data_IF_839563045888
#
_entry.id   IF_839563045888
#
_cell.length_a   1.000
_cell.length_b   1.000
_cell.length_c   1.000
_cell.angle_alpha   90.00
_cell.angle_beta   90.00
_cell.angle_gamma   90.00
#
_symmetry.space_group_name_H-M   'P 1'
#
loop_
_entity.id
_entity.type
_entity.pdbx_description
1 polymer ?
#
# COMPACT_ATOMS: atom_id res chain seq x y z
N UNK A 1 -7.18 2.87 1.47
CA UNK A 1 -8.17 2.37 2.85
C UNK A 1 -9.25 3.51 2.73
N UNK A 2 -10.58 3.27 3.58
CA UNK A 2 -11.04 3.82 3.84
C UNK A 2 -10.71 5.72 4.75
N UNK A 3 -9.70 5.87 5.14
CA UNK A 3 -9.40 7.43 5.98
C UNK A 3 -7.88 7.26 5.48
N UNK A 4 -6.82 7.22 5.33
CA UNK A 4 -5.62 6.77 4.41
C UNK A 4 -5.57 6.18 2.48
N UNK A 5 -5.10 7.38 1.98
CA UNK A 5 -4.62 6.96 0.69
C UNK A 5 -3.09 6.35 0.74
N UNK A 6 -3.39 5.18 0.41
CA UNK A 6 -1.99 4.21 0.01
C UNK A 6 -1.11 4.25 -1.09
N UNK A 7 0.13 4.76 -1.13
CA UNK A 7 0.59 5.57 -2.02
C UNK A 7 1.94 4.32 -2.64
N UNK A 8 2.21 3.58 -3.71
CA UNK A 8 3.51 2.83 -3.99
C UNK A 8 4.47 3.07 -5.19
N UNK A 9 5.50 3.86 -4.99
CA UNK A 9 6.43 3.92 -5.86
C UNK A 9 7.27 2.74 -6.28
N UNK A 10 8.02 2.90 -7.78
CA UNK A 10 8.29 1.73 -8.64
C UNK A 10 9.92 1.73 -7.82
N UNK A 11 10.12 2.36 -7.22
CA UNK A 11 11.63 2.27 -6.39
C UNK A 11 11.28 1.85 -5.13
N UNK A 12 10.35 1.59 -4.54
CA UNK A 12 9.84 0.79 -3.20
C UNK A 12 10.11 1.94 -1.74
N UNK A 13 9.17 3.10 -2.21
CA UNK A 13 8.70 3.65 -1.46
C UNK A 13 6.86 3.72 -0.85
N UNK A 14 7.00 3.49 0.35
CA UNK A 14 5.28 3.37 0.77
C UNK A 14 5.11 4.54 1.27
N UNK A 15 3.55 4.96 0.85
CA UNK A 15 3.62 6.50 1.22
C UNK A 15 1.71 6.24 1.90
N UNK A 16 1.32 6.92 3.47
CA UNK A 16 -0.02 6.67 3.84
C UNK A 16 -0.34 8.16 3.81
N UNK A 17 -1.54 8.30 3.83
CA UNK A 17 -1.81 10.27 3.54
C UNK A 17 -3.17 9.93 4.00
N UNK A 18 -3.66 10.74 4.82
CA UNK A 18 -5.10 10.70 5.80
C UNK A 18 -5.92 11.43 4.37
N UNK A 19 -6.89 11.09 3.85
CA UNK A 19 -7.75 11.01 3.10
C UNK A 19 -8.15 12.67 2.58
N UNK A 20 -8.71 13.18 3.74
CA UNK A 20 -9.58 14.47 4.18
C UNK A 20 -8.65 15.58 4.13
N UNK A 21 -7.18 15.82 4.51
CA UNK A 21 -6.22 16.83 4.43
C UNK A 21 -5.03 16.70 3.97
N UNK A 22 -4.93 15.37 3.59
CA UNK A 22 -3.47 15.31 2.80
C UNK A 22 -2.34 15.11 3.84
N UNK A 23 -2.60 14.80 5.55
CA UNK A 23 -1.63 14.96 6.27
C UNK A 23 -0.73 13.36 6.18
N UNK A 24 0.59 13.24 6.56
CA UNK A 24 1.45 12.17 5.98
C UNK A 24 0.71 11.27 7.53
N UNK A 25 0.60 10.14 7.19
CA UNK A 25 0.00 9.22 8.24
C UNK A 25 1.62 8.44 8.53
N UNK A 26 2.41 7.96 7.27
CA UNK A 26 3.68 7.42 7.56
C UNK A 26 4.23 7.53 6.05
N UNK A 27 5.45 7.41 6.32
CA UNK A 27 6.12 7.12 4.71
C UNK A 27 7.71 5.65 5.13
N UNK A 28 7.26 4.83 4.29
CA UNK A 28 8.55 3.65 4.54
C UNK A 28 9.33 3.62 3.28
N UNK A 29 10.38 3.14 3.34
CA UNK A 29 11.76 2.96 2.26
C UNK A 29 12.14 1.79 2.42
N UNK A 30 11.15 0.68 1.45
CA UNK A 30 11.60 -0.60 1.24
C UNK A 30 12.84 -1.24 0.63
N UNK A 31 13.71 0.16 0.19
CA UNK A 31 15.42 0.16 -0.58
C UNK A 31 15.41 -1.01 -1.27
N UNK A 32 13.95 -1.87 -2.22
CA UNK A 32 13.76 -2.30 -3.35
C UNK A 32 13.26 -2.42 -4.20
N UNK A 33 13.70 -2.17 -5.56
CA UNK A 33 12.39 -2.30 -6.63
C UNK A 33 11.20 -2.87 -6.12
N UNK A 34 10.08 -2.31 -6.77
CA UNK A 34 8.80 -3.27 -6.59
C UNK A 34 8.16 -3.52 -8.02
N UNK A 35 7.92 -4.58 -8.27
CA UNK A 35 7.64 -5.75 -9.85
C UNK A 35 5.86 -4.99 -9.74
N UNK A 36 5.03 -5.07 -8.56
CA UNK A 36 3.66 -4.35 -9.05
C UNK A 36 3.01 -3.81 -7.96
N UNK A 37 2.09 -3.11 -7.93
CA UNK A 37 1.17 -2.47 -6.75
C UNK A 37 1.01 -3.45 -5.45
N UNK A 38 1.19 -2.63 -4.20
CA UNK A 38 0.91 -3.37 -3.03
C UNK A 38 -0.53 -3.59 -3.14
N UNK A 39 -0.32 -4.79 -2.05
CA UNK A 39 -2.12 -5.00 -1.53
C UNK A 39 -2.40 -4.79 -0.49
N UNK A 40 -3.37 -4.62 0.16
CA UNK A 40 -4.07 -3.87 1.15
C UNK A 40 -4.98 -4.93 2.21
N UNK A 41 -4.10 -5.79 3.37
CA UNK A 41 -5.33 -6.80 3.64
C UNK A 41 -4.68 -6.67 5.05
N UNK A 42 -6.25 -6.71 6.14
CA UNK A 42 -6.37 -6.97 7.16
C UNK A 42 -4.95 -6.04 8.01
N UNK A 43 -5.24 -4.71 7.56
CA UNK A 43 -4.43 -3.81 8.53
C UNK A 43 -2.60 -4.00 7.76
N UNK A 44 -2.49 -4.52 6.87
CA UNK A 44 -0.98 -4.34 6.40
C UNK A 44 -0.94 -4.42 5.08
N UNK A 45 0.14 -3.68 4.90
CA UNK A 45 0.28 -3.77 3.04
C UNK A 45 1.35 -4.80 2.33
N UNK A 46 1.35 -5.83 1.86
CA UNK A 46 1.63 -6.60 0.91
C UNK A 46 2.40 -6.14 -0.02
N UNK A 47 3.96 -6.46 -0.40
CA UNK A 47 4.54 -5.69 -1.62
C UNK A 47 5.58 -6.64 -1.69
N UNK A 48 5.35 -7.27 -3.57
CA UNK A 48 6.38 -8.04 -4.16
C UNK A 48 7.07 -7.35 -4.90
N UNK A 49 8.83 -7.90 -4.46
CA UNK A 49 9.99 -6.77 -4.81
C UNK A 49 10.29 -7.52 -6.31
N UNK A 50 11.21 -7.06 -7.20
CA UNK A 50 11.96 -7.38 -8.45
C UNK A 50 12.63 -8.72 -7.79
N UNK A 51 13.22 -8.84 -6.36
CA UNK A 51 14.05 -9.95 -6.84
C UNK A 51 13.37 -11.30 -5.96
N UNK A 52 11.81 -11.27 -5.98
CA UNK A 52 11.34 -12.48 -5.53
C UNK A 52 10.58 -12.42 -4.35
N UNK A 53 11.18 -11.17 -3.51
CA UNK A 53 10.79 -11.22 -1.84
C UNK A 53 9.59 -10.81 -1.59
N UNK A 54 8.48 -11.17 -0.76
CA UNK A 54 7.52 -10.83 -0.44
C UNK A 54 7.44 -9.81 1.01
N UNK A 55 7.63 -9.01 0.87
CA UNK A 55 7.43 -7.77 2.25
C UNK A 55 6.02 -8.01 2.77
N UNK A 56 6.39 -7.61 4.23
CA UNK A 56 4.55 -7.48 4.80
C UNK A 56 5.51 -6.04 5.74
N UNK A 57 4.62 -4.95 5.47
CA UNK A 57 4.33 -4.05 6.55
C UNK A 57 3.02 -3.93 7.15
N UNK A 58 3.42 -3.86 8.69
CA UNK A 58 2.21 -3.60 9.78
C UNK A 58 2.12 -2.15 9.65
N UNK A 59 1.14 -1.37 9.23
CA UNK A 59 0.71 -0.33 8.97
C UNK A 59 0.51 0.34 10.89
N UNK A 60 -0.06 -1.02 11.79
CA UNK A 60 -0.75 -0.38 12.95
C UNK A 60 -2.28 0.42 12.74
N UNK A 61 -2.82 0.09 12.08
CA UNK A 61 -4.05 0.74 11.81
C UNK A 61 -4.75 -0.59 10.88
N UNK A 62 -6.11 -0.64 11.11
CA UNK A 62 -6.99 -1.79 10.22
C UNK A 62 -7.37 -1.08 9.19
N UNK A 63 -7.27 0.35 8.81
CA UNK A 63 -7.47 1.16 7.55
C UNK A 63 -6.67 0.49 6.32
N UNK A 64 -5.55 -0.32 6.31
CA UNK A 64 -5.29 -0.97 5.70
C UNK A 64 -6.00 -2.36 5.24
N UNK A 65 -7.16 -1.68 4.01
CA UNK A 65 -7.81 -3.65 4.15
C UNK A 65 -8.51 -3.29 2.76
N UNK A 66 -9.11 -3.97 2.62
CA UNK A 66 -9.98 -3.84 1.40
C UNK A 66 -9.57 -3.99 -0.49
N UNK A 67 -7.77 -4.25 -0.56
CA UNK A 67 -7.54 -4.45 -1.69
C UNK A 67 -6.93 -5.45 -1.68
N UNK A 68 -7.00 -6.89 -1.89
CA UNK A 68 -7.19 -8.25 -1.89
C UNK A 68 -6.13 -8.54 -2.61
N UNK A 69 -5.78 -8.32 -3.99
CA UNK A 69 -5.18 -8.47 -5.01
C UNK A 69 -4.15 -7.22 -5.76
N UNK A 70 -3.60 -8.26 -6.49
CA UNK A 70 -2.37 -7.74 -7.39
C UNK A 70 -2.53 -6.87 -8.87
N UNK A 71 -2.18 -6.33 -9.40
CA UNK A 71 -2.28 -5.63 -10.53
C UNK A 71 -3.61 -4.89 -11.11
N UNK A 72 -4.22 -4.49 -10.48
CA UNK A 72 -5.81 -3.64 -10.58
C UNK A 72 -4.88 -2.34 -11.52
N UNK A 73 -6.23 -1.33 -11.74
CA UNK A 73 -5.85 -0.42 -12.19
C UNK A 73 -6.37 0.58 -11.35
N UNK A 74 -6.89 1.88 -11.47
CA UNK A 74 -7.86 3.18 -10.90
C UNK A 74 -9.04 2.68 -11.35
N UNK A 75 -9.61 1.67 -12.05
CA UNK A 75 -10.94 1.69 -12.28
C UNK A 75 -11.40 0.06 -10.95
N UNK A 76 -10.14 -0.01 -10.27
CA UNK A 76 -10.70 -1.19 -9.56
C UNK A 76 -11.11 -1.27 -7.71
N UNK A 77 -11.35 0.31 -7.88
CA UNK A 77 -11.24 0.47 -6.48
C UNK A 77 -11.87 0.17 -5.55
N UNK A 78 -11.98 -0.16 -4.39
CA UNK A 78 -12.79 -0.74 -3.03
C UNK A 78 -14.05 -0.37 -3.33
N UNK A 79 -15.27 -1.47 -3.73
CA UNK A 79 -16.60 -0.80 -3.78
C UNK A 79 -16.68 -0.53 -2.43
N UNK A 80 -17.59 0.54 -1.93
CA UNK A 80 -18.08 1.39 -1.00
C UNK A 80 -18.64 -0.09 -0.17
#
# INVERSE_FOLDING_TARGET
GDQFMYLGSLLGHLVSMRQEDGQLGFAYAFKQPMAFQPALAGGNVYAGTNNGLLICLKTGDKDADGWHMWGGNAQHNKEQ
#
